data_IF_166901769086
#
_entry.id   IF_166901769086
#
_cell.length_a   1.000
_cell.length_b   1.000
_cell.length_c   1.000
_cell.angle_alpha   90.00
_cell.angle_beta   90.00
_cell.angle_gamma   90.00
#
_symmetry.space_group_name_H-M   'P 1'
#
loop_
_entity.id
_entity.type
_entity.pdbx_description
1 polymer ?
#
# COMPACT_ATOMS: atom_id res chain seq x y z
N UNK A 1 3.31 18.04 -1.70
CA UNK A 1 4.33 16.80 -2.55
C UNK A 1 3.09 15.49 -1.82
N UNK A 2 3.67 14.71 -2.87
CA UNK A 2 2.72 13.58 -2.54
C UNK A 2 3.74 12.36 -1.75
N UNK A 3 3.41 11.34 -0.84
CA UNK A 3 4.11 10.73 -0.74
C UNK A 3 5.22 9.30 -1.24
N UNK A 4 5.14 9.48 -1.85
CA UNK A 4 6.15 8.21 -3.39
C UNK A 4 6.95 9.31 -3.65
N UNK A 5 6.27 10.69 -3.67
CA UNK A 5 7.61 11.53 -4.10
C UNK A 5 8.31 12.12 -3.13
N UNK A 6 8.04 12.48 -1.58
CA UNK A 6 8.90 12.22 -0.59
C UNK A 6 9.71 11.47 -0.33
N UNK A 7 9.42 9.72 -0.29
CA UNK A 7 10.05 8.64 -0.51
C UNK A 7 11.19 8.82 -1.33
N UNK A 8 11.22 8.70 -2.47
CA UNK A 8 11.76 8.67 -3.84
C UNK A 8 12.51 9.64 -3.60
N UNK A 9 12.86 11.16 -3.37
CA UNK A 9 13.98 12.07 -3.50
C UNK A 9 14.66 11.24 -2.00
N UNK A 10 13.92 11.02 -0.96
CA UNK A 10 15.07 10.84 0.52
C UNK A 10 15.81 8.98 0.12
N UNK A 11 15.39 8.58 -0.69
CA UNK A 11 16.38 7.43 -1.19
C UNK A 11 17.02 7.56 -2.01
N UNK A 12 16.52 8.57 -3.07
CA UNK A 12 18.06 9.27 -4.34
C UNK A 12 18.83 9.86 -3.31
N UNK A 13 18.34 11.17 -2.60
CA UNK A 13 19.62 11.82 -1.78
C UNK A 13 20.38 10.90 -0.47
N UNK A 14 20.01 9.79 -0.22
CA UNK A 14 20.27 9.42 0.96
C UNK A 14 20.75 7.79 0.80
N UNK A 15 21.75 7.28 0.49
CA UNK A 15 21.80 6.21 0.03
C UNK A 15 21.70 4.89 1.19
N UNK A 16 22.07 4.98 2.67
CA UNK A 16 22.01 4.96 3.54
C UNK A 16 20.23 4.59 4.12
N UNK A 17 19.06 5.15 3.20
CA UNK A 17 18.28 4.86 3.87
C UNK A 17 17.62 3.61 3.22
N UNK A 18 18.24 3.29 2.23
CA UNK A 18 17.77 2.36 1.21
C UNK A 18 17.79 0.52 1.92
N UNK A 19 18.65 0.44 2.91
CA UNK A 19 18.57 -0.64 3.27
C UNK A 19 18.08 -1.17 5.17
N UNK A 20 17.32 0.43 5.39
CA UNK A 20 16.99 0.28 6.44
C UNK A 20 15.21 1.02 6.29
N UNK A 21 14.43 0.22 6.29
CA UNK A 21 12.96 0.91 6.78
C UNK A 21 12.43 1.95 7.54
N UNK A 22 13.39 1.41 9.00
CA UNK A 22 13.26 2.30 10.19
C UNK A 22 13.81 3.58 10.02
N UNK A 23 15.17 3.96 9.35
CA UNK A 23 15.66 4.95 8.94
C UNK A 23 14.68 5.56 7.85
N UNK A 24 14.51 5.54 7.01
CA UNK A 24 13.72 6.26 6.19
C UNK A 24 12.24 6.48 6.85
N UNK A 25 11.72 5.95 7.81
CA UNK A 25 10.62 6.32 8.45
C UNK A 25 10.62 7.43 8.99
N UNK A 26 12.00 7.38 10.00
CA UNK A 26 12.48 8.64 10.79
C UNK A 26 12.80 9.77 9.77
N UNK A 27 13.55 9.83 8.71
CA UNK A 27 13.83 10.63 7.88
C UNK A 27 12.24 11.16 7.22
N UNK A 28 11.38 10.38 7.01
CA UNK A 28 10.02 10.89 6.60
C UNK A 28 9.09 11.80 7.93
N UNK A 29 9.35 11.31 8.55
CA UNK A 29 8.63 12.41 9.93
C UNK A 29 9.63 13.07 10.18
N UNK A 30 11.07 13.41 9.60
CA UNK A 30 11.66 14.72 10.21
C UNK A 30 11.12 15.36 9.31
N UNK A 31 10.67 15.27 8.03
CA UNK A 31 10.54 16.28 7.02
C UNK A 31 8.73 16.63 7.57
N UNK A 32 8.29 15.78 8.11
CA UNK A 32 6.72 16.78 8.57
C UNK A 32 7.00 17.35 9.90
N UNK A 33 8.01 17.45 10.57
CA UNK A 33 8.22 18.43 11.64
C UNK A 33 8.30 17.32 13.01
N UNK A 34 8.26 16.31 12.81
CA UNK A 34 8.29 15.28 14.01
C UNK A 34 9.30 14.56 14.36
N UNK A 35 10.17 14.94 15.38
CA UNK A 35 10.77 14.62 15.80
C UNK A 35 11.47 14.08 17.07
N UNK A 36 11.87 12.42 16.76
CA UNK A 36 12.19 11.74 18.57
C UNK A 36 13.47 12.04 18.98
N UNK A 37 13.48 12.06 20.26
CA UNK A 37 14.65 12.18 21.41
C UNK A 37 15.31 11.30 21.16
N UNK A 38 16.90 10.90 21.20
CA UNK A 38 17.43 9.77 20.98
C UNK A 38 17.14 8.93 21.65
N UNK A 39 16.58 8.77 22.98
CA UNK A 39 16.19 7.34 23.60
C UNK A 39 14.99 6.68 22.61
N UNK A 40 14.05 7.93 22.57
CA UNK A 40 12.85 7.30 21.55
C UNK A 40 13.32 6.71 20.58
N UNK A 41 14.30 7.19 19.80
CA UNK A 41 15.06 7.08 18.45
C UNK A 41 15.71 5.42 18.48
N UNK A 42 16.25 5.35 19.72
CA UNK A 42 17.36 4.01 20.20
C UNK A 42 15.88 2.85 20.52
N UNK A 43 14.57 3.61 21.12
CA UNK A 43 13.61 2.38 21.54
C UNK A 43 13.01 1.59 20.21
N UNK A 44 12.57 2.85 19.22
CA UNK A 44 11.99 2.59 17.66
C UNK A 44 12.87 1.70 16.90
N UNK A 45 14.47 1.33 17.25
CA UNK A 45 15.21 0.64 16.48
C UNK A 45 15.20 -0.93 17.29
N UNK A 46 14.96 -0.94 18.42
CA UNK A 46 14.89 -2.27 19.19
C UNK A 46 13.75 -2.84 19.02
N UNK A 47 12.16 -1.88 19.04
CA UNK A 47 11.66 -3.04 19.02
C UNK A 47 11.00 -3.50 17.61
N UNK A 48 9.95 -4.30 17.33
CA UNK A 48 9.70 -5.32 16.21
C UNK A 48 9.20 -4.14 15.17
N UNK A 49 9.02 -4.56 13.47
CA UNK A 49 8.80 -3.42 12.51
C UNK A 49 7.13 -3.42 12.62
N UNK A 50 6.83 -2.25 12.40
CA UNK A 50 5.75 -1.90 12.25
C UNK A 50 4.75 -3.09 11.29
N UNK A 51 5.43 -3.83 10.17
CA UNK A 51 4.61 -4.39 8.99
C UNK A 51 4.15 -5.67 9.85
N UNK A 52 5.19 -6.00 10.74
CA UNK A 52 5.40 -7.58 11.34
C UNK A 52 3.87 -7.54 12.55
N UNK A 53 4.26 -6.77 13.23
CA UNK A 53 2.88 -6.52 14.44
C UNK A 53 1.57 -6.70 13.01
N UNK A 54 1.58 -5.81 11.88
CA UNK A 54 0.24 -5.55 11.39
C UNK A 54 0.18 -6.79 11.15
N UNK A 55 0.92 -7.89 10.45
CA UNK A 55 0.65 -9.11 10.07
C UNK A 55 0.00 -9.92 11.27
N UNK A 56 0.60 -9.49 12.06
CA UNK A 56 0.34 -10.66 13.18
C UNK A 56 -0.92 -10.25 13.60
N UNK A 57 -1.71 -8.89 13.71
CA UNK A 57 -2.89 -8.44 14.19
C UNK A 57 -3.78 -9.27 13.26
N UNK A 58 -3.68 -8.81 11.91
CA UNK A 58 -4.50 -9.35 10.62
C UNK A 58 -4.93 -10.67 10.90
N UNK A 59 -3.91 -11.40 11.31
CA UNK A 59 -3.86 -13.44 11.79
C UNK A 59 -4.13 -13.46 12.96
N UNK A 60 -4.69 -12.31 13.80
CA UNK A 60 -5.21 -12.65 15.47
C UNK A 60 -6.31 -12.36 14.21
N UNK A 61 -7.31 -11.11 14.28
CA UNK A 61 -8.89 -10.45 13.72
C UNK A 61 -9.35 -12.02 12.90
N UNK A 62 -8.34 -12.29 11.75
CA UNK A 62 -9.12 -13.71 11.26
C UNK A 62 -9.31 -14.58 12.16
N UNK A 63 -9.04 -14.87 13.21
CA UNK A 63 -9.42 -16.10 14.35
C UNK A 63 -10.25 -15.26 15.04
N UNK A 64 -10.77 -13.76 14.90
CA UNK A 64 -11.74 -13.43 15.76
C UNK A 64 -11.36 -12.96 17.23
N UNK A 65 -10.11 -12.70 17.17
CA UNK A 65 -8.77 -12.10 18.20
C UNK A 65 -9.04 -10.74 18.43
N UNK A 66 -9.12 -9.68 19.08
CA UNK A 66 -8.93 -8.52 19.24
C UNK A 66 -9.69 -7.91 17.83
N UNK A 67 -10.85 -8.22 17.96
CA UNK A 67 -11.86 -7.81 16.81
C UNK A 67 -11.71 -6.58 16.92
N UNK A 68 -11.97 -4.79 16.18
CA UNK A 68 -12.18 -3.54 16.21
C UNK A 68 -13.89 -3.78 16.33
N UNK A 69 -14.26 -2.45 16.85
CA UNK A 69 -15.55 -2.18 17.25
C UNK A 69 -16.68 -2.18 15.77
N UNK A 70 -18.17 -2.63 16.15
CA UNK A 70 -18.53 -2.82 15.06
C UNK A 70 -18.54 -1.50 13.90
N UNK A 71 -18.78 -0.84 14.43
CA UNK A 71 -18.21 0.89 13.28
C UNK A 71 -17.31 1.12 12.51
N UNK A 72 -15.92 0.96 13.23
CA UNK A 72 -14.65 0.82 12.90
C UNK A 72 -14.71 -0.52 11.48
N UNK A 73 -15.09 -1.53 11.69
CA UNK A 73 -15.17 -2.53 11.16
C UNK A 73 -15.92 -1.90 9.75
N UNK A 74 -17.30 -1.62 9.80
CA UNK A 74 -18.13 -1.03 8.65
C UNK A 74 -17.40 -0.06 7.70
N UNK A 75 -16.62 0.76 8.70
CA UNK A 75 -15.86 1.78 7.78
C UNK A 75 -14.68 1.38 7.19
N UNK A 76 -14.26 0.31 7.72
CA UNK A 76 -12.81 -0.41 6.98
C UNK A 76 -12.95 -0.97 6.05
N UNK A 77 -14.85 -1.63 5.53
CA UNK A 77 -15.48 -2.31 4.53
C UNK A 77 -15.35 -1.84 3.87
N UNK A 78 -16.08 -0.89 3.94
CA UNK A 78 -16.20 0.64 3.08
C UNK A 78 -15.11 0.95 1.95
N UNK A 79 -14.33 1.49 2.48
CA UNK A 79 -12.80 2.02 2.15
C UNK A 79 -12.39 1.12 1.57
N UNK A 80 -12.34 -0.13 1.95
CA UNK A 80 -11.41 -1.05 0.87
C UNK A 80 -11.92 -1.64 -0.39
N UNK A 81 -13.81 -1.32 -0.37
CA UNK A 81 -14.41 -1.77 -1.53
C UNK A 81 -13.97 -0.34 -2.37
N UNK A 82 -14.07 0.86 -1.90
CA UNK A 82 -13.94 1.79 -2.68
C UNK A 82 -11.96 2.16 -3.45
N UNK A 83 -11.16 1.81 -2.11
CA UNK A 83 -10.02 1.06 -2.89
C UNK A 83 -10.25 -0.11 -4.66
N UNK A 84 -10.60 -0.67 -4.53
CA UNK A 84 -10.81 -1.85 -5.22
C UNK A 84 -11.38 -1.98 -6.76
N UNK A 85 -12.57 -0.49 -5.95
CA UNK A 85 -13.07 -0.39 -7.15
C UNK A 85 -12.14 0.61 -8.33
N UNK A 86 -11.19 1.69 -7.43
CA UNK A 86 -10.33 2.76 -8.10
C UNK A 86 -9.83 1.77 -8.74
N UNK A 87 -8.93 0.25 -7.95
CA UNK A 87 -7.93 -0.39 -8.75
C UNK A 87 -8.04 -1.07 -9.94
N UNK A 88 -9.58 -1.17 -9.49
CA UNK A 88 -10.26 -1.98 -11.13
C UNK A 88 -10.13 -0.87 -12.28
N UNK A 89 -11.10 0.52 -12.27
CA UNK A 89 -11.29 1.48 -12.85
C UNK A 89 -9.99 2.03 -13.73
N UNK A 90 -8.45 2.05 -12.82
CA UNK A 90 -7.46 2.23 -13.46
C UNK A 90 -6.55 1.16 -14.28
N UNK A 91 -7.46 0.19 -13.88
CA UNK A 91 -6.75 -0.99 -14.75
C UNK A 91 -7.78 -1.50 -15.65
N UNK A 92 -8.62 -0.55 -15.75
CA UNK A 92 -9.95 -1.33 -17.10
C UNK A 92 -9.51 -0.58 -18.28
N UNK A 93 -8.65 0.26 -18.33
CA UNK A 93 -7.94 0.67 -19.86
C UNK A 93 -7.07 -0.18 -20.63
N UNK A 94 -6.49 -1.05 -19.31
CA UNK A 94 -5.46 -2.03 -20.05
C UNK A 94 -6.01 -3.55 -20.24
N UNK A 95 -7.48 -4.22 -19.90
CA UNK A 95 -7.97 -5.40 -19.98
C UNK A 95 -8.79 -4.79 -21.27
N UNK A 96 -8.97 -3.33 -21.68
CA UNK A 96 -9.86 -3.63 -22.88
C UNK A 96 -9.39 -3.57 -24.41
N UNK A 97 -7.90 -3.48 -24.12
CA UNK A 97 -6.86 -3.18 -25.16
C UNK A 97 -6.37 -4.94 -25.63
N UNK A 98 -6.39 -5.54 -24.58
CA UNK A 98 -5.94 -7.00 -24.67
C UNK A 98 -6.96 -7.71 -24.86
N UNK A 99 -8.41 -7.33 -25.36
CA UNK A 99 -9.46 -8.16 -25.78
C UNK A 99 -9.24 -8.70 -27.33
N UNK A 100 -9.03 -10.48 -28.10
CA UNK A 100 -8.51 -10.53 -29.09
C UNK A 100 -9.65 -10.00 -30.31
N UNK A 101 -9.33 -8.71 -30.80
CA UNK A 101 -10.20 -8.40 -32.07
C UNK A 101 -10.60 -9.28 -33.04
N UNK A 102 -11.79 -10.24 -32.49
CA UNK A 102 -11.94 -11.53 -33.37
C UNK A 102 -13.01 -10.96 -34.08
N UNK A 103 -12.09 -10.99 -35.52
CA UNK A 103 -12.45 -11.28 -36.77
C UNK A 103 -13.24 -11.93 -37.00
N UNK A 104 -14.62 -11.15 -37.12
CA UNK A 104 -15.90 -12.22 -37.80
C UNK A 104 -15.85 -12.68 -39.12
N UNK A 105 -15.68 -14.03 -38.95
CA UNK A 105 -14.96 -14.31 -40.44
C UNK A 105 -16.69 -14.46 -41.02
N UNK A 106 -17.19 -13.99 -41.99
CA UNK A 106 -18.43 -13.99 -42.70
C UNK A 106 -18.33 -15.59 -43.46
N UNK A 107 -19.38 -16.46 -42.89
CA UNK A 107 -19.51 -17.42 -43.57
C UNK A 107 -20.29 -17.66 -44.98
N UNK A 108 -19.90 -17.07 -45.59
CA UNK A 108 -20.43 -16.53 -47.39
C UNK A 108 -19.64 -15.79 -47.77
N UNK A 109 -18.00 -16.18 -47.92
CA UNK A 109 -17.24 -16.02 -49.30
C UNK A 109 -16.94 -17.25 -49.80
N UNK A 110 -17.47 -17.98 -50.80
CA UNK A 110 -16.78 -18.31 -52.07
C UNK A 110 -17.87 -19.05 -52.84
N UNK A 111 -18.24 -18.82 -53.73
CA UNK A 111 -19.03 -19.41 -54.88
C UNK A 111 -18.78 -20.62 -55.41
#
# INVERSE_FOLDING_TARGET
MTLEGRVRQKLESRPELRADDKKLIVAVWEDLGLHLTPEQQKKLFAVYAPESIRRVRQKLNERGIGLPDIRTQKKRKVLAEQMRQEVREDKAPILFSLAPQHKSVDPFTNS
#
